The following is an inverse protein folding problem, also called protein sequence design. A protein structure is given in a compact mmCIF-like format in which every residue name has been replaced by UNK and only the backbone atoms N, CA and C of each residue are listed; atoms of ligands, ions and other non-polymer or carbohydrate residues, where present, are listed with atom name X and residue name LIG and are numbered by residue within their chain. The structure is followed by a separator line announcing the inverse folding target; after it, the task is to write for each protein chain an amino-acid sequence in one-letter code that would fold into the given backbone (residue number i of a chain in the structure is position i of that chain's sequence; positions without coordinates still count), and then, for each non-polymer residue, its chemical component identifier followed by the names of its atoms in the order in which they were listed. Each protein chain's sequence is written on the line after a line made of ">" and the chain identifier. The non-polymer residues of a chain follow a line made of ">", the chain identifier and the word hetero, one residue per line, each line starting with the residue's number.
data_IF_863557840033
#
_entry.id   IF_863557840033
#
_cell.length_a   1.000
_cell.length_b   1.000
_cell.length_c   1.000
_cell.angle_alpha   90.00
_cell.angle_beta   90.00
_cell.angle_gamma   90.00
#
_symmetry.space_group_name_H-M   'P 1'
#
loop_
_entity.id
_entity.type
_entity.pdbx_description
1 polymer ?
#
# COMPACT_ATOMS: atom_id res chain seq x y z
N UNK A 1 -17.65 -14.69 -4.60
CA UNK A 1 -18.45 -16.03 -4.79
C UNK A 1 -17.95 -17.04 -5.41
N UNK A 2 -18.44 -17.71 -4.83
CA UNK A 2 -18.23 -19.68 -5.06
C UNK A 2 -18.35 -19.68 -6.35
N UNK A 3 -16.84 -20.37 -7.53
CA UNK A 3 -17.71 -20.99 -8.77
C UNK A 3 -17.64 -22.28 -8.38
N UNK A 4 -19.20 -22.51 -9.10
CA UNK A 4 -19.56 -23.91 -8.74
C UNK A 4 -19.16 -24.76 -9.65
N UNK A 5 -18.23 -25.54 -10.12
CA UNK A 5 -17.59 -26.10 -10.83
C UNK A 5 -16.84 -27.30 -10.96
N UNK A 6 -16.24 -27.38 -9.80
CA UNK A 6 -15.37 -28.43 -9.40
C UNK A 6 -16.10 -30.21 -8.78
N UNK A 7 -17.38 -30.55 -9.97
CA UNK A 7 -18.21 -31.36 -9.60
C UNK A 7 -18.28 -32.24 -10.85
N UNK A 8 -17.15 -31.70 -12.30
CA UNK A 8 -16.85 -32.74 -13.72
C UNK A 8 -15.70 -33.66 -12.95
N UNK A 9 -14.71 -33.13 -12.23
CA UNK A 9 -13.16 -33.63 -12.41
C UNK A 9 -13.32 -35.51 -12.17
N UNK A 10 -14.51 -36.17 -11.86
CA UNK A 10 -13.61 -37.44 -11.60
C UNK A 10 -14.20 -38.67 -12.49
N UNK A 11 -14.76 -38.15 -13.92
CA UNK A 11 -15.74 -39.21 -14.37
C UNK A 11 -14.88 -39.49 -16.00
N UNK A 12 -13.65 -38.54 -15.97
CA UNK A 12 -13.12 -39.05 -17.31
C UNK A 12 -11.69 -39.74 -16.93
N UNK A 13 -10.81 -40.13 -15.73
CA UNK A 13 -9.97 -40.40 -15.86
C UNK A 13 -10.23 -41.99 -15.50
N UNK A 14 -11.49 -42.97 -15.86
CA UNK A 14 -11.91 -44.44 -16.15
C UNK A 14 -11.58 -44.63 -17.31
N UNK A 15 -11.90 -43.62 -18.55
CA UNK A 15 -12.06 -44.40 -20.04
C UNK A 15 -10.51 -44.67 -20.56
N UNK A 16 -9.42 -44.30 -19.81
CA UNK A 16 -7.89 -44.16 -20.22
C UNK A 16 -7.10 -45.78 -20.14
N UNK A 17 -7.89 -46.61 -19.18
CA UNK A 17 -7.45 -48.33 -18.79
C UNK A 17 -7.59 -49.30 -19.42
N UNK A 18 -8.64 -48.50 -20.84
CA UNK A 18 -8.83 -49.92 -21.39
C UNK A 18 -8.26 -50.00 -22.78
N UNK A 19 -7.65 -49.38 -23.03
CA UNK A 19 -6.36 -49.34 -24.19
C UNK A 19 -4.83 -50.04 -24.15
N UNK A 20 -5.23 -51.36 -24.12
CA UNK A 20 -4.33 -52.33 -24.23
C UNK A 20 -3.23 -52.56 -25.58
N UNK A 21 -3.32 -52.02 -26.21
CA UNK A 21 -2.66 -52.77 -27.42
C UNK A 21 -1.73 -52.07 -27.42
N UNK A 22 -0.25 -52.88 -28.29
CA UNK A 22 0.75 -52.47 -28.65
C UNK A 22 1.13 -51.73 -30.20
N UNK A 23 -0.19 -50.86 -30.83
CA UNK A 23 0.17 -50.74 -31.39
C UNK A 23 0.64 -49.08 -31.65
N UNK A 24 1.90 -48.62 -32.04
CA UNK A 24 2.68 -47.02 -32.57
C UNK A 24 1.78 -46.27 -32.30
N UNK A 25 0.73 -46.78 -33.14
CA UNK A 25 0.06 -45.38 -34.07
C UNK A 25 -1.69 -45.12 -32.94
N UNK A 26 -1.93 -46.26 -31.91
CA UNK A 26 -2.83 -45.52 -30.87
C UNK A 26 -2.11 -44.60 -30.12
N UNK A 27 -1.00 -45.08 -29.54
CA UNK A 27 0.11 -44.75 -28.56
C UNK A 27 0.62 -42.42 -29.35
N UNK A 28 0.47 -42.49 -31.02
CA UNK A 28 0.85 -41.69 -31.25
C UNK A 28 -0.35 -40.82 -31.11
N UNK A 29 -1.84 -40.96 -31.85
CA UNK A 29 -3.13 -40.75 -31.64
C UNK A 29 -3.67 -40.52 -29.73
N UNK A 30 -3.24 -41.10 -29.39
CA UNK A 30 -3.48 -40.48 -27.46
C UNK A 30 -2.62 -39.41 -27.32
N UNK A 31 -1.07 -39.70 -27.85
CA UNK A 31 -0.58 -38.07 -27.32
C UNK A 31 -0.65 -37.29 -27.72
N UNK A 32 -1.13 -36.98 -29.52
CA UNK A 32 -1.43 -35.82 -29.92
C UNK A 32 -3.16 -35.55 -29.63
N UNK A 33 -4.05 -36.23 -29.08
CA UNK A 33 -5.43 -36.05 -28.72
C UNK A 33 -4.89 -35.27 -26.90
N UNK A 34 -4.16 -35.82 -26.06
CA UNK A 34 -3.83 -35.57 -24.78
C UNK A 34 -2.97 -33.70 -25.02
N UNK A 35 -2.31 -34.09 -26.05
CA UNK A 35 -1.65 -32.34 -26.22
C UNK A 35 -2.59 -31.49 -26.72
N UNK A 36 -3.80 -31.33 -27.78
CA UNK A 36 -4.69 -31.12 -28.06
C UNK A 36 -5.74 -30.67 -26.58
N UNK A 37 -6.25 -31.70 -25.82
CA UNK A 37 -7.17 -31.28 -24.69
C UNK A 37 -6.00 -30.30 -23.60
N UNK A 38 -5.19 -30.12 -23.32
CA UNK A 38 -3.19 -29.56 -22.71
C UNK A 38 -3.80 -28.08 -22.98
N UNK A 39 -4.00 -27.65 -24.14
CA UNK A 39 -3.92 -26.23 -25.15
C UNK A 39 -4.95 -25.64 -25.18
N UNK A 40 -6.25 -26.63 -25.29
CA UNK A 40 -7.74 -26.17 -24.79
C UNK A 40 -7.79 -25.96 -23.31
N UNK A 41 -6.72 -26.68 -22.39
CA UNK A 41 -7.07 -26.51 -21.26
C UNK A 41 -6.57 -25.00 -20.78
N UNK A 42 -5.13 -24.63 -20.68
CA UNK A 42 -4.44 -23.44 -20.86
C UNK A 42 -5.17 -22.12 -21.19
N UNK A 43 -6.26 -22.51 -22.32
CA UNK A 43 -6.67 -21.50 -22.77
C UNK A 43 -8.11 -20.72 -21.60
N UNK A 44 -8.76 -21.71 -20.98
CA UNK A 44 -9.83 -21.15 -20.27
C UNK A 44 -9.44 -21.16 -18.74
N UNK A 45 -8.48 -20.02 -18.61
CA UNK A 45 -8.09 -19.68 -17.21
C UNK A 45 -7.93 -18.65 -17.23
N UNK A 46 -8.99 -17.13 -17.97
CA UNK A 46 -9.09 -15.86 -17.85
C UNK A 46 -10.04 -15.64 -16.95
N UNK A 47 -9.78 -15.50 -15.75
CA UNK A 47 -10.54 -15.06 -14.31
C UNK A 47 -10.44 -13.80 -14.83
N UNK A 48 -10.83 -12.52 -15.51
CA UNK A 48 -11.05 -11.63 -15.18
C UNK A 48 -11.19 -10.84 -13.47
N UNK A 49 -10.81 -10.43 -12.75
CA UNK A 49 -10.69 -9.99 -11.42
C UNK A 49 -10.28 -8.50 -11.51
N UNK A 50 -11.81 -7.97 -12.25
CA UNK A 50 -12.22 -6.39 -11.80
C UNK A 50 -10.95 -5.63 -10.66
N UNK A 51 -10.15 -4.99 -10.45
CA UNK A 51 -9.59 -4.68 -9.43
C UNK A 51 -10.62 -3.13 -8.78
N UNK A 52 -10.64 -3.27 -7.72
CA UNK A 52 -11.01 -1.60 -6.64
C UNK A 52 -10.52 -0.72 -7.05
N UNK A 53 -11.06 0.61 -6.87
CA UNK A 53 -10.05 1.79 -7.06
C UNK A 53 -10.20 2.71 -5.81
N UNK A 54 -9.10 3.08 -5.82
CA UNK A 54 -8.75 4.31 -4.21
C UNK A 54 -8.64 5.26 -4.80
N UNK A 55 -9.22 6.01 -4.30
CA UNK A 55 -8.75 7.79 -4.08
C UNK A 55 -8.08 8.39 -3.07
N UNK A 56 -6.87 8.98 -3.18
CA UNK A 56 -5.97 9.10 -2.02
C UNK A 56 -6.21 10.76 -2.43
N UNK A 57 -6.13 11.44 -1.34
CA UNK A 57 -5.93 12.91 -1.56
C UNK A 57 -4.18 12.85 -1.17
N UNK A 58 -3.55 14.10 -1.74
CA UNK A 58 -2.21 14.44 -1.94
C UNK A 58 -1.79 14.70 -0.52
N UNK A 59 -2.36 14.87 0.93
CA UNK A 59 -1.97 15.17 1.94
C UNK A 59 -1.59 14.04 2.37
N UNK A 60 -1.72 12.85 1.71
CA UNK A 60 -1.55 11.56 2.43
C UNK A 60 -0.29 10.90 1.30
N UNK A 61 0.60 10.00 1.83
CA UNK A 61 1.61 9.04 0.71
C UNK A 61 0.97 7.48 1.52
N UNK A 62 0.75 6.73 0.61
CA UNK A 62 0.58 5.45 0.26
C UNK A 62 2.32 4.63 0.39
N UNK A 63 2.39 4.03 1.51
CA UNK A 63 3.67 3.23 1.86
C UNK A 63 3.44 1.74 1.48
N UNK A 64 2.68 0.98 1.81
CA UNK A 64 2.38 -0.60 1.37
C UNK A 64 0.91 -0.83 1.70
N UNK A 65 0.94 -2.20 0.30
CA UNK A 65 -0.46 -3.20 0.49
C UNK A 65 -0.39 -4.30 1.34
N UNK A 66 -0.63 -5.17 2.04
CA UNK A 66 -0.69 -6.35 3.00
C UNK A 66 0.77 -5.99 3.52
N UNK A 67 1.25 -5.59 3.64
CA UNK A 67 2.75 -5.29 4.40
C UNK A 67 3.95 -5.36 3.64
N UNK A 68 3.09 -5.35 1.47
CA UNK A 68 4.29 -5.53 0.45
C UNK A 68 4.80 -3.59 0.32
N UNK A 69 5.81 -3.35 0.73
CA UNK A 69 5.78 -1.59 0.41
C UNK A 69 5.84 -1.55 -1.09
N UNK A 70 4.60 -0.93 -1.70
CA UNK A 70 4.42 -0.01 -2.63
C UNK A 70 5.39 0.58 -3.35
N UNK A 71 6.62 0.42 -4.02
CA UNK A 71 7.49 0.89 -4.71
C UNK A 71 6.92 1.52 -5.99
N UNK A 72 6.73 2.79 -4.94
CA UNK A 72 5.49 4.18 -5.46
C UNK A 72 6.12 5.43 -4.74
N UNK A 73 7.31 5.91 -4.24
CA UNK A 73 7.49 7.23 -3.46
C UNK A 73 7.42 8.09 -4.96
N UNK A 74 7.30 7.73 -6.28
CA UNK A 74 7.11 8.67 -6.97
C UNK A 74 5.67 8.71 -7.88
N UNK A 75 4.61 8.91 -7.36
CA UNK A 75 3.55 8.62 -7.31
C UNK A 75 2.72 10.04 -7.08
N UNK A 76 3.82 11.30 -7.85
CA UNK A 76 3.60 12.62 -7.33
C UNK A 76 1.73 13.10 -7.75
N UNK A 77 1.12 12.64 -8.50
CA UNK A 77 -0.11 12.94 -9.09
C UNK A 77 -1.01 12.06 -9.27
N UNK A 78 -0.59 10.89 -9.07
CA UNK A 78 -2.06 9.42 -9.17
C UNK A 78 -2.69 9.17 -8.42
N UNK A 79 -3.88 9.99 -8.16
CA UNK A 79 -4.44 9.79 -6.84
C UNK A 79 -5.62 8.35 -6.90
N UNK A 80 -4.82 7.53 -7.78
CA UNK A 80 -6.03 6.43 -7.18
C UNK A 80 -5.19 5.16 -7.80
N UNK A 81 -5.20 4.26 -6.64
CA UNK A 81 -4.86 3.03 -6.85
C UNK A 81 -5.55 1.79 -6.83
N UNK A 82 -4.82 0.62 -7.57
CA UNK A 82 -6.30 -0.68 -7.72
C UNK A 82 -5.76 -1.16 -6.53
N UNK A 83 -7.01 -1.74 -6.12
CA UNK A 83 -6.89 -3.04 -4.86
C UNK A 83 -7.51 -4.21 -4.99
N UNK A 84 -7.14 -5.04 -4.71
CA UNK A 84 -7.61 -6.75 -4.84
C UNK A 84 -8.81 -6.77 -4.18
N UNK A 85 -9.94 -7.12 -4.42
CA UNK A 85 -11.09 -8.29 -3.59
C UNK A 85 -10.70 -8.48 -2.32
N UNK A 86 -11.17 -8.47 -1.35
CA UNK A 86 -11.12 -8.94 -0.14
C UNK A 86 -10.23 -8.00 0.76
N UNK A 87 -10.36 -8.27 2.03
CA UNK A 87 -9.91 -8.17 3.11
C UNK A 87 -8.16 -7.19 3.09
N UNK A 88 -8.16 -6.08 2.99
CA UNK A 88 -7.06 -5.19 2.84
C UNK A 88 -6.53 -4.78 3.90
N UNK A 89 -5.04 -4.41 3.73
CA UNK A 89 -4.29 -3.84 4.82
C UNK A 89 -3.35 -2.49 3.55
N UNK A 90 -3.98 -1.24 4.32
CA UNK A 90 -3.12 -0.34 3.87
C UNK A 90 -2.45 0.46 4.55
N UNK A 91 -1.36 0.79 4.74
CA UNK A 91 -0.17 1.74 5.22
C UNK A 91 -0.39 2.98 4.35
N UNK A 92 -0.03 3.91 5.64
CA UNK A 92 -0.27 5.64 5.49
C UNK A 92 0.68 6.43 6.18
N UNK A 93 0.57 7.65 5.51
CA UNK A 93 1.65 8.27 6.16
C UNK A 93 1.46 9.95 5.51
N UNK A 94 0.55 10.25 6.63
CA UNK A 94 0.12 12.02 6.38
C UNK A 94 1.60 13.03 6.52
N UNK A 95 1.06 13.72 4.92
CA UNK A 95 2.66 14.69 4.59
C UNK A 95 1.53 16.11 4.38
N UNK A 96 2.32 16.97 4.90
CA UNK A 96 1.71 18.15 4.40
C UNK A 96 2.81 19.54 4.63
N UNK A 97 2.83 20.70 4.02
CA UNK A 97 3.22 22.05 4.05
C UNK A 97 2.90 22.52 4.99
N UNK A 98 3.33 23.13 5.68
CA UNK A 98 2.88 24.57 6.36
C UNK A 98 3.82 25.61 6.78
N UNK A 99 3.59 26.68 6.81
CA UNK A 99 4.46 27.80 7.51
C UNK A 99 5.09 27.36 8.94
N UNK A 100 6.10 27.42 8.97
CA UNK A 100 6.93 27.45 10.71
C UNK A 100 6.22 28.84 10.94
N UNK A 101 5.38 28.62 12.65
CA UNK A 101 4.81 29.86 12.83
C UNK A 101 6.14 30.80 13.63
N UNK A 102 7.35 30.12 14.46
CA UNK A 102 8.01 30.78 14.94
C UNK A 102 8.97 31.09 13.63
N UNK A 103 9.60 30.78 12.73
CA UNK A 103 10.73 30.85 12.35
C UNK A 103 9.67 31.53 10.14
N UNK A 104 9.13 31.21 10.02
CA UNK A 104 7.92 32.03 9.10
C UNK A 104 8.20 31.58 7.39
N UNK A 105 9.00 30.37 7.33
CA UNK A 105 9.84 29.34 6.17
C UNK A 105 8.63 28.37 6.42
N UNK A 106 8.56 27.59 4.88
CA UNK A 106 7.75 26.05 4.98
C UNK A 106 8.63 25.51 5.64
N UNK A 107 8.03 24.48 6.12
CA UNK A 107 7.96 23.30 6.60
C UNK A 107 7.33 21.95 6.38
N UNK A 108 7.63 21.25 6.06
CA UNK A 108 6.89 19.28 5.66
C UNK A 108 6.84 19.11 7.45
N UNK A 109 5.51 18.78 7.53
CA UNK A 109 5.13 17.75 8.97
C UNK A 109 4.70 16.41 7.99
N UNK A 110 5.38 15.80 9.21
CA UNK A 110 4.42 14.47 8.96
C UNK A 110 4.28 13.31 9.76
N UNK A 111 2.97 12.38 9.87
CA UNK A 111 2.78 11.51 10.66
C UNK A 111 3.86 10.59 10.61
N UNK A 112 3.32 10.16 12.20
CA UNK A 112 4.05 8.17 11.94
C UNK A 112 3.27 7.59 11.07
N UNK A 113 3.77 6.66 10.35
CA UNK A 113 3.01 5.26 9.46
C UNK A 113 2.08 4.76 10.35
N UNK A 114 0.67 4.69 9.48
CA UNK A 114 -0.01 4.37 10.19
C UNK A 114 -1.11 3.59 9.32
N UNK A 115 -1.96 2.60 10.05
CA UNK A 115 -2.58 1.57 9.36
C UNK A 115 -4.06 1.39 8.96
N UNK A 116 -4.76 1.58 7.72
CA UNK A 116 -6.56 1.11 7.68
C UNK A 116 -6.42 0.45 6.73
N UNK A 117 -7.53 -0.89 7.48
CA UNK A 117 -8.45 -2.00 6.73
C UNK A 117 -9.23 -2.01 5.89
N UNK A 118 -9.68 -2.28 5.18
CA UNK A 118 -10.73 -2.42 4.39
C UNK A 118 -11.39 -3.44 3.71
N UNK A 119 -12.62 -3.85 3.94
CA UNK A 119 -12.91 -5.25 2.86
C UNK A 119 -13.39 -4.06 1.56
N UNK A 120 -12.43 -4.88 0.54
CA UNK A 120 -12.39 -4.38 -0.80
C UNK A 120 -13.70 -5.05 -1.27
N UNK A 121 -14.68 -4.55 -2.12
CA UNK A 121 -15.62 -5.04 -3.15
C UNK A 121 -15.09 -4.99 -4.55
N UNK A 122 -15.34 -5.76 -5.63
CA UNK A 122 -14.75 -5.94 -6.52
C UNK A 122 -15.38 -4.32 -7.84
N UNK A 123 -14.54 -3.61 -8.20
CA UNK A 123 -15.61 -2.87 -9.09
C UNK A 123 -15.88 -1.46 -8.61
N UNK A 124 -15.94 -1.30 -6.89
CA UNK A 124 -16.14 -0.11 -6.27
C UNK A 124 -15.13 0.79 -6.27
N UNK A 125 -15.38 2.37 -6.43
CA UNK A 125 -14.68 3.20 -6.10
C UNK A 125 -14.31 4.06 -4.89
N UNK A 126 -13.56 3.93 -4.22
CA UNK A 126 -13.48 4.10 -2.82
C UNK A 126 -12.54 5.88 -2.80
N UNK A 127 -12.96 6.35 -1.71
CA UNK A 127 -12.08 7.37 -1.68
C UNK A 127 -11.57 8.01 0.35
N UNK A 128 -10.42 7.99 0.30
CA UNK A 128 -9.58 8.49 1.29
C UNK A 128 -10.46 9.82 2.07
N UNK A 129 -10.57 9.91 3.27
CA UNK A 129 -11.26 11.53 3.44
C UNK A 129 -10.58 11.64 5.32
N UNK A 130 -9.30 12.63 5.15
CA UNK A 130 -9.50 13.07 6.33
C UNK A 130 -10.46 13.42 7.42
N UNK A 131 -10.25 12.88 8.60
CA UNK A 131 -11.44 12.70 9.36
C UNK A 131 -10.35 13.93 10.85
N UNK A 132 -10.92 15.32 11.32
CA UNK A 132 -12.13 15.89 11.31
C UNK A 132 -11.87 16.59 9.37
N UNK A 133 -12.61 16.55 8.55
CA UNK A 133 -12.76 17.35 7.12
C UNK A 133 -11.66 18.20 7.15
N UNK A 134 -11.97 19.05 7.94
CA UNK A 134 -11.80 20.62 8.47
C UNK A 134 -10.62 20.49 9.28
N UNK A 135 -8.90 20.60 8.46
CA UNK A 135 -7.67 20.97 8.96
C UNK A 135 -8.00 22.51 9.35
N UNK A 136 -8.26 22.34 10.63
CA UNK A 136 -8.22 23.79 11.74
C UNK A 136 -6.47 23.56 12.12
N UNK A 137 -5.86 22.73 12.23
CA UNK A 137 -4.56 22.41 12.91
C UNK A 137 -3.90 21.72 12.08
N UNK A 138 -2.72 21.50 11.32
CA UNK A 138 -2.47 20.46 10.56
C UNK A 138 -1.06 19.67 11.22
N UNK A 139 -0.56 21.00 12.18
CA UNK A 139 0.59 19.98 13.22
C UNK A 139 -0.39 19.29 14.13
N UNK A 140 -1.25 19.49 14.99
CA UNK A 140 -2.06 18.52 15.98
C UNK A 140 -2.58 16.98 15.03
N UNK A 141 -3.22 17.30 13.84
CA UNK A 141 -3.60 16.16 12.81
C UNK A 141 -2.23 15.61 12.46
N UNK A 142 -1.27 16.09 12.09
CA UNK A 142 0.24 14.84 11.94
C UNK A 142 0.10 14.08 12.84
N UNK A 143 0.42 14.49 14.16
CA UNK A 143 0.34 13.83 15.97
C UNK A 143 -0.50 12.37 15.88
N UNK A 144 -1.86 12.64 15.48
CA UNK A 144 -2.89 11.74 15.24
C UNK A 144 -3.81 11.67 14.20
N UNK A 145 -3.10 11.23 12.81
CA UNK A 145 -3.94 11.50 12.11
C UNK A 145 -5.19 10.57 11.61
N UNK A 146 -6.15 10.69 11.54
CA UNK A 146 -7.51 9.58 11.89
C UNK A 146 -8.45 10.53 10.00
N UNK A 147 -8.69 9.22 9.32
CA UNK A 147 -9.18 8.84 7.67
C UNK A 147 -10.38 8.13 8.50
N UNK A 148 -11.52 8.28 7.40
CA UNK A 148 -12.55 7.64 6.95
C UNK A 148 -12.55 7.14 5.28
N UNK A 149 -12.42 5.68 5.04
CA UNK A 149 -13.40 5.65 3.45
C UNK A 149 -14.37 5.63 3.03
N UNK A 150 -14.29 6.21 2.26
CA UNK A 150 -16.31 6.66 1.82
C UNK A 150 -16.48 5.82 0.26
N UNK A 151 -17.37 4.94 -0.03
CA UNK A 151 -17.33 4.41 -1.47
C UNK A 151 -18.26 5.53 -2.22
N UNK A 152 -18.06 5.61 -3.51
CA UNK A 152 -18.72 6.51 -4.25
C UNK A 152 -20.32 6.61 -4.56
N UNK A 153 -20.68 4.67 -4.03
CA UNK A 153 -21.89 4.29 -4.89
C UNK A 153 -22.79 4.39 -3.31
N UNK A 154 -22.11 4.70 -2.59
CA UNK A 154 -23.60 4.94 -1.22
C UNK A 154 -23.49 5.97 -0.60
N UNK A 155 -24.28 6.81 -0.77
CA UNK A 155 -24.97 8.21 0.13
C UNK A 155 -24.62 8.34 1.77
N UNK A 156 -24.35 7.33 2.29
CA UNK A 156 -23.99 7.23 3.66
C UNK A 156 -23.00 7.23 4.47
N UNK A 157 -22.24 8.00 4.96
CA UNK A 157 -21.17 7.73 6.04
C UNK A 157 -21.51 6.80 7.15
N UNK A 158 -21.30 5.34 6.87
CA UNK A 158 -21.36 4.57 8.16
C UNK A 158 -20.09 5.08 8.80
N UNK A 159 -19.44 5.35 10.48
CA UNK A 159 -18.31 5.01 10.66
C UNK A 159 -18.03 3.79 10.76
N UNK A 160 -17.06 3.04 10.07
CA UNK A 160 -16.35 2.35 10.20
C UNK A 160 -15.16 2.18 11.00
N UNK A 161 -15.47 1.37 11.78
CA UNK A 161 -14.48 1.37 13.03
C UNK A 161 -13.31 2.14 13.43
N UNK A 162 -12.63 2.51 14.35
CA UNK A 162 -11.43 3.09 14.73
C UNK A 162 -10.40 1.87 15.18
N UNK A 163 -9.48 1.66 14.20
CA UNK A 163 -8.48 0.82 14.80
C UNK A 163 -7.55 1.26 15.19
N UNK A 164 -8.01 2.33 16.25
CA UNK A 164 -6.96 2.09 17.58
C UNK A 164 -5.98 1.20 17.98
N UNK A 165 -4.52 0.79 17.30
CA UNK A 165 -3.79 -0.70 17.81
C UNK A 165 -2.91 0.65 18.36
N UNK A 166 -2.89 0.29 19.50
CA UNK A 166 -1.85 1.03 20.73
C UNK A 166 -0.78 0.42 20.18
N UNK A 167 0.41 0.83 20.25
CA UNK A 167 1.77 1.05 19.91
C UNK A 167 2.22 -0.79 21.04
N UNK A 168 2.85 -1.32 19.89
CA UNK A 168 3.87 -2.46 20.71
C UNK A 168 5.08 -1.57 19.89
N UNK A 169 5.95 -1.18 20.26
CA UNK A 169 7.55 -0.58 20.17
C UNK A 169 7.83 -1.36 19.35
N UNK A 170 7.70 -1.26 17.79
CA UNK A 170 8.90 -2.17 16.85
C UNK A 170 10.12 -1.92 18.02
N UNK A 171 11.19 -2.37 18.16
CA UNK A 171 12.89 -2.23 18.64
C UNK A 171 12.96 -2.14 17.27
N UNK A 172 13.33 -0.76 17.29
CA UNK A 172 14.52 -0.47 16.36
C UNK A 172 16.00 -1.74 16.38
N UNK A 173 15.77 -2.79 15.31
CA UNK A 173 17.27 -1.64 14.37
C UNK A 173 16.61 -1.12 13.24
N UNK A 174 17.20 -0.89 12.14
CA UNK A 174 18.29 -0.44 11.84
C UNK A 174 18.40 1.00 11.44
N UNK A 175 19.46 1.30 11.98
CA UNK A 175 20.45 2.63 11.29
C UNK A 175 20.35 2.71 10.29
N UNK A 176 19.64 3.62 9.40
CA UNK A 176 20.20 4.12 8.01
C UNK A 176 21.32 4.33 8.46
N UNK A 177 22.08 3.37 7.60
CA UNK A 177 23.39 3.58 7.03
C UNK A 177 23.60 3.38 5.62
N UNK A 178 22.61 4.38 5.28
CA UNK A 178 22.97 4.97 4.10
C UNK A 178 24.31 5.95 3.95
N UNK A 179 25.27 5.03 3.73
CA UNK A 179 26.41 5.94 3.30
C UNK A 179 26.10 7.48 2.20
N UNK A 180 25.96 8.69 3.13
CA UNK A 180 25.85 9.80 2.69
C UNK A 180 27.17 9.81 1.52
N UNK A 181 26.35 9.97 0.61
CA UNK A 181 27.40 10.05 -0.31
C UNK A 181 28.26 12.06 0.04
N UNK A 182 29.56 11.99 0.58
CA UNK A 182 30.29 12.77 0.87
C UNK A 182 30.29 13.91 0.12
N UNK A 183 30.74 13.56 -0.76
CA UNK A 183 30.58 14.56 -2.35
C UNK A 183 29.65 15.68 -2.57
N UNK A 184 28.26 15.45 -1.78
CA UNK A 184 27.16 16.66 -1.89
C UNK A 184 27.25 17.43 -0.71
N UNK A 185 28.01 17.16 0.73
CA UNK A 185 27.91 17.63 2.25
C UNK A 185 28.24 18.84 1.40
N UNK A 186 27.49 20.29 2.68
CA UNK A 186 27.88 21.86 2.14
C UNK A 186 29.35 21.60 3.07
N UNK A 187 30.41 22.55 2.35
CA UNK A 187 31.76 22.49 2.61
C UNK A 187 31.87 23.72 4.48
N UNK A 188 30.76 24.74 4.10
CA UNK A 188 30.22 25.71 5.02
C UNK A 188 29.68 24.56 6.18
N UNK A 189 30.26 25.25 7.64
CA UNK A 189 29.52 24.42 8.70
C UNK A 189 28.20 24.84 9.57
N UNK A 190 27.80 26.33 8.94
CA UNK A 190 26.70 26.68 8.86
C UNK A 190 25.29 26.02 7.93
N UNK A 191 25.92 25.76 6.87
CA UNK A 191 24.92 25.10 5.98
C UNK A 191 25.43 23.42 6.13
N UNK A 192 26.19 22.66 6.44
CA UNK A 192 26.20 21.81 7.09
C UNK A 192 25.19 21.55 8.53
N UNK A 193 25.12 22.22 9.39
CA UNK A 193 24.15 22.57 10.34
C UNK A 193 22.74 22.84 9.91
N UNK A 194 22.37 23.82 8.69
CA UNK A 194 20.99 23.77 8.23
C UNK A 194 20.80 22.31 7.52
N UNK A 195 21.71 21.58 6.84
CA UNK A 195 21.53 20.60 6.49
C UNK A 195 21.17 19.43 7.23
N UNK A 196 21.50 19.20 8.05
CA UNK A 196 20.87 18.26 9.51
C UNK A 196 20.03 18.76 10.00
N UNK A 197 19.82 19.97 10.09
CA UNK A 197 18.47 20.25 10.61
C UNK A 197 16.78 20.15 9.47
N UNK A 198 17.68 20.10 8.29
CA UNK A 198 16.20 20.15 7.36
C UNK A 198 15.84 18.29 7.57
N UNK A 199 16.78 17.28 7.92
CA UNK A 199 16.70 16.13 7.71
C UNK A 199 16.05 15.48 9.21
N UNK A 200 16.40 16.03 10.03
CA UNK A 200 16.26 15.68 11.47
C UNK A 200 14.19 15.80 11.63
N UNK A 201 13.36 14.80 12.05
CA UNK A 201 12.64 14.70 12.56
C UNK A 201 11.92 15.90 14.00
N UNK A 202 10.92 16.19 14.03
CA UNK A 202 10.27 17.08 14.61
C UNK A 202 10.92 17.21 16.45
N UNK A 203 11.32 16.00 17.37
CA UNK A 203 11.44 15.92 18.44
C UNK A 203 12.89 15.95 18.46
N UNK A 204 13.78 15.41 17.40
CA UNK A 204 14.72 15.55 17.32
C UNK A 204 15.43 17.40 17.38
N UNK A 205 14.62 17.78 16.28
CA UNK A 205 15.07 19.57 16.17
C UNK A 205 14.51 20.16 17.92
N UNK A 206 12.97 19.78 18.31
CA UNK A 206 12.91 20.06 19.29
C UNK A 206 14.12 19.70 21.12
N UNK A 207 14.61 18.95 20.85
CA UNK A 207 15.41 18.60 21.55
C UNK A 207 16.83 19.08 21.59
N UNK A 208 16.98 19.23 20.37
CA UNK A 208 18.10 20.43 19.86
C UNK A 208 17.94 22.00 20.48
N UNK A 209 16.74 22.27 20.03
CA UNK A 209 16.54 23.79 20.91
C UNK A 209 16.40 23.71 21.90
N UNK A 210 15.77 22.72 22.22
CA UNK A 210 16.06 22.57 24.06
C UNK A 210 17.62 22.97 24.30
N UNK A 211 18.44 22.28 24.11
CA UNK A 211 19.89 22.38 24.35
C UNK A 211 20.67 23.47 24.23
N UNK A 212 20.12 24.35 23.20
CA UNK A 212 20.48 25.60 23.20
C UNK A 212 20.37 27.11 23.80
N UNK A 213 18.68 26.80 24.05
CA UNK A 213 18.52 27.46 25.15
C UNK A 213 19.13 26.98 26.60
N UNK A 214 19.18 25.92 26.87
CA UNK A 214 20.08 25.76 28.17
C UNK A 214 21.74 25.86 28.28
N UNK A 215 22.33 26.52 27.14
CA UNK A 215 23.60 26.93 26.91
C UNK A 215 24.15 28.10 26.20
#
# INVERSE_FOLDING_TARGET
>A
MQCPLQGLFLSTLEFLSALKGDDAMAKLYAKLLISGVLLVWLSLTGCSVQAAKITIPDSFEFLALDGQAVAGSLLSHQAQLELPEGEREITLRYKDVIIDPDLGYEAVINSRPFMVSLNVKSGVHYRLVPEPAAFQDKQAFAKNPQVTISSELEASPKPLETAAVNTTPAKEPLAVSTKVQADKLPKDAGERLRYWWLKADQDTRQSFMSWIVAH
#
